data_IF_628609016604
#
_entry.id   IF_628609016604
#
_cell.length_a   1.000
_cell.length_b   1.000
_cell.length_c   1.000
_cell.angle_alpha   90.00
_cell.angle_beta   90.00
_cell.angle_gamma   90.00
#
_symmetry.space_group_name_H-M   'P 1'
#
loop_
_entity.id
_entity.type
_entity.pdbx_description
1 polymer ?
#
# COMPACT_ATOMS: atom_id res chain seq x y z
N UNK A 1 -32.82 77.15 -62.69
CA UNK A 1 -33.20 76.35 -63.32
C UNK A 1 -31.46 75.80 -63.56
N UNK A 2 -31.52 74.32 -62.94
CA UNK A 2 -32.28 73.64 -62.17
C UNK A 2 -31.05 72.53 -61.29
N UNK A 3 -30.47 72.16 -60.03
CA UNK A 3 -31.38 70.88 -59.32
C UNK A 3 -30.43 70.46 -58.54
N UNK A 4 -29.99 69.95 -57.43
CA UNK A 4 -29.72 68.92 -56.20
C UNK A 4 -28.42 68.64 -56.22
N UNK A 5 -27.56 68.74 -54.98
CA UNK A 5 -27.68 67.59 -53.97
C UNK A 5 -27.28 67.97 -52.72
N UNK A 6 -28.28 67.09 -51.81
CA UNK A 6 -28.29 67.61 -50.27
C UNK A 6 -27.05 66.53 -49.89
N UNK A 7 -26.93 65.95 -48.37
CA UNK A 7 -26.58 66.75 -47.44
C UNK A 7 -25.68 65.58 -46.58
N UNK A 8 -24.44 66.25 -45.26
CA UNK A 8 -23.48 65.78 -44.90
C UNK A 8 -24.21 65.70 -43.41
N UNK A 9 -24.38 64.68 -42.44
CA UNK A 9 -24.32 64.90 -41.30
C UNK A 9 -23.12 64.04 -40.05
N UNK A 10 -23.15 65.13 -39.47
CA UNK A 10 -21.95 64.66 -38.52
C UNK A 10 -22.43 64.13 -37.41
N UNK A 11 -21.95 62.67 -36.75
CA UNK A 11 -22.71 62.23 -36.08
C UNK A 11 -21.68 61.72 -34.61
N UNK A 12 -22.74 61.52 -33.80
CA UNK A 12 -22.05 61.60 -32.52
C UNK A 12 -21.02 60.78 -31.91
N UNK A 13 -20.26 61.53 -30.95
CA UNK A 13 -19.12 60.36 -30.20
C UNK A 13 -19.85 59.39 -29.36
N UNK A 14 -19.41 58.48 -29.48
CA UNK A 14 -19.95 57.56 -29.01
C UNK A 14 -18.77 56.78 -27.51
N UNK A 15 -19.30 56.45 -26.23
CA UNK A 15 -18.44 56.86 -25.27
C UNK A 15 -18.18 55.13 -24.79
N UNK A 16 -18.44 54.15 -25.86
CA UNK A 16 -17.67 53.02 -25.33
C UNK A 16 -15.99 52.54 -25.67
N UNK A 17 -15.89 53.81 -26.13
CA UNK A 17 -14.33 53.26 -26.48
C UNK A 17 -13.51 53.86 -25.44
N UNK A 18 -13.82 53.83 -24.16
CA UNK A 18 -12.90 53.91 -22.75
C UNK A 18 -12.53 52.64 -22.12
N UNK A 19 -13.37 51.26 -22.15
CA UNK A 19 -13.36 50.14 -21.65
C UNK A 19 -12.49 49.04 -22.35
N UNK A 20 -11.66 49.31 -23.26
CA UNK A 20 -10.83 48.07 -23.68
C UNK A 20 -8.82 48.33 -23.02
N UNK A 21 -9.20 48.65 -21.46
CA UNK A 21 -8.07 48.75 -21.06
C UNK A 21 -7.61 47.32 -21.17
N UNK A 22 -6.55 46.68 -21.75
CA UNK A 22 -5.41 45.72 -21.70
C UNK A 22 -5.59 44.65 -20.77
N UNK A 23 -6.14 43.75 -21.10
CA UNK A 23 -6.03 42.20 -20.53
C UNK A 23 -4.44 41.91 -20.51
N UNK A 24 -3.23 42.75 -19.88
CA UNK A 24 -2.04 42.68 -19.95
C UNK A 24 -1.60 41.45 -20.14
N UNK A 25 -1.07 40.95 -20.51
CA UNK A 25 -0.52 39.31 -20.74
C UNK A 25 0.49 38.82 -19.52
N UNK A 26 0.01 38.34 -18.45
CA UNK A 26 0.79 37.97 -17.31
C UNK A 26 2.24 38.02 -17.56
N UNK A 27 3.09 38.94 -16.79
CA UNK A 27 4.34 38.72 -16.90
C UNK A 27 4.87 37.39 -16.51
N UNK A 28 5.95 37.29 -16.86
CA UNK A 28 6.94 36.12 -16.24
C UNK A 28 7.35 35.52 -14.90
N UNK A 29 7.36 36.86 -14.09
CA UNK A 29 7.33 36.96 -12.44
C UNK A 29 5.83 36.63 -11.74
N UNK A 30 4.59 37.24 -12.47
CA UNK A 30 3.34 36.90 -12.25
C UNK A 30 2.78 35.12 -12.48
N UNK A 31 3.63 34.48 -13.98
CA UNK A 31 3.74 33.34 -13.56
C UNK A 31 4.01 32.15 -13.20
N UNK A 32 5.30 32.69 -12.69
CA UNK A 32 6.06 31.79 -11.88
C UNK A 32 5.42 31.44 -10.27
N UNK A 33 5.00 33.27 -9.78
CA UNK A 33 4.17 33.10 -8.56
C UNK A 33 3.13 32.51 -8.21
N UNK A 34 2.22 32.17 -9.79
CA UNK A 34 0.75 31.44 -9.73
C UNK A 34 1.07 30.08 -9.17
N UNK A 35 2.51 29.94 -10.18
CA UNK A 35 2.72 28.30 -10.46
C UNK A 35 3.48 27.71 -9.04
N UNK A 36 4.29 28.85 -8.36
CA UNK A 36 4.48 28.42 -6.78
C UNK A 36 3.64 28.10 -6.27
N UNK A 37 2.30 29.15 -6.15
CA UNK A 37 1.28 28.79 -5.11
C UNK A 37 0.24 28.01 -5.16
N UNK A 38 0.22 27.42 -6.64
CA UNK A 38 -0.67 26.23 -7.09
C UNK A 38 0.15 25.03 -6.50
N UNK A 39 1.82 25.32 -6.56
CA UNK A 39 2.28 23.87 -6.06
C UNK A 39 2.53 23.99 -4.70
N UNK A 40 2.51 25.07 -3.92
CA UNK A 40 2.60 25.20 -2.51
C UNK A 40 1.21 25.16 -1.70
N UNK A 41 -0.14 24.91 -2.26
CA UNK A 41 -1.85 24.66 -2.07
C UNK A 41 -1.58 23.30 -2.29
N UNK A 42 -0.49 22.57 -3.40
CA UNK A 42 -0.83 20.99 -3.67
C UNK A 42 0.12 20.35 -2.59
N UNK A 43 1.14 20.69 -2.14
CA UNK A 43 1.92 20.59 -0.92
C UNK A 43 1.18 20.56 0.37
N UNK A 44 0.33 22.22 0.43
CA UNK A 44 0.01 22.13 1.73
C UNK A 44 -1.36 21.04 1.80
N UNK A 45 -1.76 20.75 0.78
CA UNK A 45 -3.19 19.97 0.95
C UNK A 45 -2.58 18.38 1.06
N UNK A 46 -1.82 18.00 1.46
CA UNK A 46 -0.96 16.69 1.40
C UNK A 46 -1.09 16.67 3.09
N UNK A 47 -2.51 16.85 3.29
CA UNK A 47 -2.64 16.41 4.69
C UNK A 47 -1.95 15.09 5.44
N UNK A 48 -1.05 14.57 5.79
CA UNK A 48 -1.17 13.40 6.75
C UNK A 48 -1.54 13.35 7.75
N UNK A 49 -2.94 11.76 7.50
CA UNK A 49 -3.53 11.77 8.09
C UNK A 49 -3.08 11.34 9.40
N UNK A 50 -4.07 11.32 10.61
CA UNK A 50 -3.28 11.27 12.15
C UNK A 50 -3.41 9.97 12.49
N UNK A 51 -4.04 8.93 11.43
CA UNK A 51 -3.66 7.37 12.31
C UNK A 51 -2.39 6.59 11.54
N UNK A 52 -1.67 7.16 10.75
CA UNK A 52 -0.46 7.01 9.61
C UNK A 52 0.22 6.85 10.80
N UNK A 53 0.83 5.06 10.42
CA UNK A 53 1.52 4.54 11.24
C UNK A 53 0.91 3.90 12.48
N UNK A 54 0.31 4.34 13.15
CA UNK A 54 -0.49 3.94 15.04
C UNK A 54 -0.94 2.66 14.54
N UNK A 55 -1.60 2.17 13.75
CA UNK A 55 -2.44 0.98 13.05
C UNK A 55 -1.60 -0.22 13.25
N UNK A 56 -0.30 0.43 12.30
CA UNK A 56 0.63 -0.96 12.59
C UNK A 56 1.82 -0.96 14.00
N UNK A 57 1.73 0.38 14.58
CA UNK A 57 1.94 0.32 15.79
C UNK A 57 0.97 -0.59 16.80
N UNK A 58 0.24 -0.55 16.88
CA UNK A 58 -0.95 -1.41 17.43
C UNK A 58 -0.64 -2.85 17.37
N UNK A 59 -0.89 -3.06 16.05
CA UNK A 59 -0.56 -4.26 15.69
C UNK A 59 1.13 -4.98 15.68
N UNK A 60 2.04 -4.40 15.56
CA UNK A 60 3.09 -4.60 16.04
C UNK A 60 3.24 -5.41 17.48
N UNK A 61 2.72 -5.41 18.89
CA UNK A 61 2.45 -6.36 19.88
C UNK A 61 1.85 -7.69 19.48
N UNK A 62 0.70 -7.15 18.81
CA UNK A 62 -0.64 -8.11 18.56
C UNK A 62 0.78 -9.47 17.56
N UNK A 63 1.42 -9.01 16.93
CA UNK A 63 1.97 -10.05 16.08
C UNK A 63 3.30 -11.02 16.72
N UNK A 64 3.43 -9.76 18.03
CA UNK A 64 4.13 -11.20 18.81
C UNK A 64 4.06 -11.57 19.25
N UNK A 65 2.87 -11.56 20.12
CA UNK A 65 1.80 -12.56 21.27
C UNK A 65 1.38 -13.54 20.32
N UNK A 66 0.61 -13.32 19.04
CA UNK A 66 0.01 -14.06 18.57
C UNK A 66 0.75 -15.04 17.72
N UNK A 67 1.86 -14.44 17.28
CA UNK A 67 3.38 -15.75 16.58
C UNK A 67 3.77 -16.37 17.82
N UNK A 68 4.18 -15.71 18.95
CA UNK A 68 4.26 -16.86 19.95
C UNK A 68 3.49 -17.97 20.08
N UNK A 69 2.41 -17.33 20.47
CA UNK A 69 1.27 -18.71 20.58
C UNK A 69 1.60 -19.64 19.21
N UNK A 70 1.56 -19.06 18.21
CA UNK A 70 1.72 -19.72 16.93
C UNK A 70 2.92 -20.92 17.36
N UNK A 71 4.08 -20.56 17.54
CA UNK A 71 5.24 -21.33 18.23
C UNK A 71 4.70 -22.36 19.12
N UNK A 72 4.28 -21.63 20.28
CA UNK A 72 4.28 -22.94 21.13
C UNK A 72 3.32 -23.95 20.69
N UNK A 73 1.98 -23.87 20.26
CA UNK A 73 1.55 -24.69 19.74
C UNK A 73 1.56 -25.70 18.34
N UNK A 74 2.97 -24.72 17.54
CA UNK A 74 3.22 -25.79 16.83
C UNK A 74 3.61 -27.04 17.08
N UNK A 75 3.39 -28.10 16.21
CA UNK A 75 3.71 -29.67 16.91
C UNK A 75 5.23 -30.22 16.35
N UNK A 76 5.60 -30.03 15.85
CA UNK A 76 7.09 -30.23 15.27
C UNK A 76 8.07 -29.03 15.70
N UNK A 77 9.09 -29.11 15.36
CA UNK A 77 10.33 -28.69 15.87
C UNK A 77 10.39 -27.69 13.90
N UNK A 78 10.30 -28.24 12.85
CA UNK A 78 9.82 -27.77 11.40
C UNK A 78 9.06 -26.66 12.06
N UNK A 79 7.76 -26.70 12.16
CA UNK A 79 6.40 -25.81 12.38
C UNK A 79 6.90 -24.53 13.11
N UNK A 80 7.54 -24.67 14.40
CA UNK A 80 8.22 -23.86 15.13
C UNK A 80 8.85 -22.88 14.33
N UNK A 81 9.93 -23.60 13.77
CA UNK A 81 11.02 -22.79 12.85
C UNK A 81 10.13 -21.82 11.63
N UNK A 82 9.22 -22.98 11.05
CA UNK A 82 8.42 -22.01 10.06
C UNK A 82 7.28 -20.56 10.86
N UNK A 83 6.58 -21.16 11.73
CA UNK A 83 5.75 -20.00 12.68
C UNK A 83 7.05 -18.91 13.08
N UNK A 84 8.43 -18.92 13.84
CA UNK A 84 8.98 -18.14 13.91
C UNK A 84 9.06 -17.32 12.41
N UNK A 85 9.28 -17.65 12.00
CA UNK A 85 9.89 -17.11 10.57
C UNK A 85 8.36 -15.99 10.13
N UNK A 86 7.19 -16.50 10.11
CA UNK A 86 5.87 -15.78 9.72
C UNK A 86 6.22 -14.89 11.21
N UNK A 87 6.54 -14.87 12.46
CA UNK A 87 6.14 -14.18 13.79
C UNK A 87 7.56 -13.18 13.60
N UNK A 88 8.44 -13.31 12.72
CA UNK A 88 9.53 -12.32 12.51
C UNK A 88 9.49 -11.21 11.10
N UNK A 89 8.96 -11.80 10.44
CA UNK A 89 8.85 -11.00 8.99
C UNK A 89 7.39 -9.93 9.41
N UNK A 90 6.48 -10.30 10.20
CA UNK A 90 5.02 -9.88 10.79
C UNK A 90 5.72 -8.55 11.86
N UNK A 91 6.81 -8.88 13.03
CA UNK A 91 7.16 -7.93 13.52
C UNK A 91 8.02 -6.99 12.75
N UNK A 92 8.54 -7.68 11.80
CA UNK A 92 9.62 -6.71 10.74
C UNK A 92 8.77 -5.73 9.76
N UNK A 93 8.19 -6.15 9.48
CA UNK A 93 6.74 -5.09 8.55
C UNK A 93 6.13 -4.25 9.67
N UNK A 94 5.45 -4.43 10.19
CA UNK A 94 4.64 -3.55 11.45
C UNK A 94 5.55 -3.01 11.96
N UNK A 95 6.50 -3.47 12.85
CA UNK A 95 7.55 -2.20 13.39
C UNK A 95 7.74 -1.60 12.52
N UNK A 96 8.80 -1.67 11.35
CA UNK A 96 9.20 -0.96 10.79
C UNK A 96 8.48 0.21 10.10
N UNK A 97 7.10 -0.46 9.86
CA UNK A 97 5.88 0.57 9.05
C UNK A 97 5.42 1.91 10.37
N UNK A 98 4.99 1.22 11.13
CA UNK A 98 5.01 1.68 12.77
C UNK A 98 6.21 3.32 12.49
N UNK A 99 7.24 2.31 12.40
CA UNK A 99 8.77 3.66 13.08
C UNK A 99 8.79 4.59 11.72
N UNK A 100 8.41 4.22 10.52
CA UNK A 100 8.55 4.89 9.73
C UNK A 100 7.63 5.93 9.23
N UNK A 101 6.37 5.69 9.61
CA UNK A 101 5.33 6.76 9.28
C UNK A 101 4.74 7.92 10.94
N UNK A 102 4.92 7.06 12.13
CA UNK A 102 5.00 7.63 13.24
C UNK A 102 5.86 8.61 13.39
N UNK A 103 7.38 8.83 12.77
CA UNK A 103 8.11 9.21 12.87
C UNK A 103 8.93 10.59 12.17
N UNK A 104 8.97 11.72 12.96
CA UNK A 104 9.59 12.77 12.27
C UNK A 104 10.87 12.92 11.42
N UNK A 105 11.24 12.22 10.19
CA UNK A 105 12.79 12.00 10.39
C UNK A 105 13.40 12.62 9.08
N UNK A 106 14.71 12.89 9.37
CA UNK A 106 15.65 13.86 8.63
C UNK A 106 14.96 13.04 6.69
N UNK A 107 15.38 13.84 5.79
CA UNK A 107 15.05 12.94 4.50
C UNK A 107 15.58 11.86 4.22
N UNK A 108 17.30 11.31 4.54
CA UNK A 108 17.79 10.42 4.03
C UNK A 108 17.31 9.08 4.66
N UNK A 109 17.13 9.87 5.94
CA UNK A 109 16.49 8.37 6.85
C UNK A 109 14.95 7.71 6.70
N UNK A 110 13.82 8.96 6.54
CA UNK A 110 12.88 9.11 5.92
C UNK A 110 12.98 7.79 4.41
N UNK A 111 14.24 7.96 3.58
CA UNK A 111 14.20 7.30 1.97
C UNK A 111 14.53 6.26 2.65
N UNK A 112 15.27 5.94 3.49
CA UNK A 112 15.83 5.08 3.84
C UNK A 112 14.69 3.47 4.34
N UNK A 113 13.89 4.24 5.48
CA UNK A 113 12.71 3.45 6.11
C UNK A 113 11.47 3.40 5.16
N UNK A 114 11.51 3.87 4.22
CA UNK A 114 10.38 3.72 2.99
C UNK A 114 10.63 2.76 2.35
N UNK A 115 12.27 2.15 2.24
CA UNK A 115 12.51 1.29 1.43
C UNK A 115 12.43 -0.45 2.11
N UNK A 116 13.02 0.10 3.44
CA UNK A 116 12.94 -1.29 4.67
C UNK A 116 11.42 -1.33 4.42
N UNK A 117 10.56 -0.59 4.89
CA UNK A 117 9.42 -0.52 4.63
C UNK A 117 8.39 -1.75 3.95
N UNK A 118 8.42 -1.34 2.43
CA UNK A 118 8.03 -1.55 1.27
C UNK A 118 8.75 -2.80 1.04
N UNK A 119 10.00 -3.14 1.33
CA UNK A 119 10.98 -4.34 0.97
C UNK A 119 10.06 -5.29 2.02
N UNK A 120 9.66 -4.96 3.39
CA UNK A 120 9.04 -5.95 3.96
C UNK A 120 7.85 -6.68 3.68
N UNK A 121 7.22 -6.21 2.64
CA UNK A 121 6.32 -6.86 1.76
C UNK A 121 6.59 -8.05 1.59
N UNK A 122 7.47 -7.95 0.82
CA UNK A 122 7.89 -9.55 0.30
C UNK A 122 8.53 -10.68 1.31
N UNK A 123 9.21 -10.28 2.02
CA UNK A 123 9.30 -10.75 3.37
C UNK A 123 8.47 -11.48 4.11
N UNK A 124 7.02 -10.90 4.17
CA UNK A 124 5.86 -11.14 4.87
C UNK A 124 5.04 -12.21 4.10
N UNK A 125 4.83 -12.15 2.79
CA UNK A 125 4.56 -12.91 1.75
C UNK A 125 4.69 -14.00 1.72
N UNK A 126 6.48 -14.56 1.86
CA UNK A 126 7.02 -15.66 1.83
C UNK A 126 6.55 -15.82 3.61
N UNK A 127 6.91 -15.36 4.66
CA UNK A 127 6.73 -15.54 6.00
C UNK A 127 5.81 -15.87 6.19
N UNK A 128 4.53 -15.54 5.61
CA UNK A 128 3.13 -16.14 5.53
C UNK A 128 3.21 -17.89 5.51
N UNK A 129 3.60 -17.91 3.63
CA UNK A 129 3.48 -19.02 2.84
C UNK A 129 4.15 -20.33 3.69
N UNK A 130 5.45 -19.87 4.91
CA UNK A 130 6.50 -20.82 5.09
C UNK A 130 5.58 -21.63 6.18
N UNK A 131 5.19 -21.42 7.04
CA UNK A 131 4.59 -22.32 7.73
C UNK A 131 2.61 -22.75 7.22
N UNK A 132 2.28 -22.55 6.16
CA UNK A 132 1.55 -22.65 5.46
C UNK A 132 1.87 -23.40 4.92
N UNK A 133 2.91 -24.08 4.06
CA UNK A 133 3.48 -25.36 3.54
C UNK A 133 4.00 -26.22 4.26
N UNK A 134 4.34 -26.04 5.81
CA UNK A 134 4.78 -27.14 7.16
C UNK A 134 3.66 -27.64 7.01
N UNK A 135 3.17 -26.84 7.39
CA UNK A 135 1.58 -27.57 8.19
C UNK A 135 0.26 -27.93 7.44
N UNK A 136 0.24 -27.72 6.37
CA UNK A 136 -0.74 -28.05 5.50
C UNK A 136 -0.67 -28.97 3.92
N UNK A 137 0.53 -29.09 3.55
CA UNK A 137 1.58 -29.60 2.34
C UNK A 137 2.81 -30.51 2.67
N UNK A 138 2.58 -31.53 1.72
CA UNK A 138 3.92 -32.59 1.98
C UNK A 138 4.52 -32.47 0.62
N UNK A 139 5.83 -33.18 0.82
CA UNK A 139 6.52 -33.36 -0.42
C UNK A 139 6.82 -32.34 -1.46
N UNK A 140 6.90 -32.53 -2.16
CA UNK A 140 6.90 -31.63 -3.86
C UNK A 140 5.84 -30.46 -3.69
N UNK A 141 5.10 -30.37 -3.48
CA UNK A 141 4.19 -29.30 -3.35
C UNK A 141 4.62 -28.29 -2.45
N UNK A 142 5.01 -28.63 -1.13
CA UNK A 142 5.71 -27.84 0.18
C UNK A 142 6.87 -27.55 -0.91
N UNK A 143 7.72 -28.16 -1.13
CA UNK A 143 9.49 -27.55 -1.53
C UNK A 143 9.11 -26.75 -2.54
N UNK A 144 8.35 -26.61 -3.19
CA UNK A 144 8.17 -25.71 -4.83
C UNK A 144 7.69 -24.73 -4.00
N UNK A 145 6.26 -24.63 -3.57
CA UNK A 145 5.67 -23.39 -2.72
C UNK A 145 7.02 -22.55 -1.75
N UNK A 146 7.68 -23.55 -0.76
CA UNK A 146 8.95 -22.32 -0.59
C UNK A 146 10.16 -22.01 -1.35
N UNK A 147 10.16 -22.40 -2.25
CA UNK A 147 11.87 -22.50 -2.92
C UNK A 147 10.54 -20.95 -3.63
N UNK A 148 9.85 -21.22 -4.71
CA UNK A 148 8.88 -20.14 -5.02
C UNK A 148 8.81 -18.51 -4.22
N UNK A 149 8.21 -18.71 -3.32
CA UNK A 149 8.32 -17.68 -2.63
C UNK A 149 9.25 -17.34 -2.02
N UNK A 150 10.23 -18.22 -1.30
CA UNK A 150 11.42 -17.27 -1.10
C UNK A 150 12.43 -16.57 -2.08
N UNK A 151 12.65 -17.51 -3.10
CA UNK A 151 13.47 -17.00 -4.06
C UNK A 151 12.43 -15.16 -4.82
N UNK A 152 10.98 -15.73 -4.79
CA UNK A 152 10.51 -13.95 -5.07
C UNK A 152 10.49 -12.83 -4.25
N UNK A 153 10.55 -13.47 -3.21
CA UNK A 153 11.17 -12.63 -2.39
C UNK A 153 12.56 -12.04 -1.92
N UNK A 154 13.92 -12.58 -2.20
CA UNK A 154 14.77 -12.20 -2.08
C UNK A 154 14.95 -11.62 -3.24
N UNK A 155 14.48 -12.03 -4.57
CA UNK A 155 14.73 -10.91 -5.58
C UNK A 155 13.98 -9.42 -5.68
N UNK A 156 12.46 -9.64 -4.92
CA UNK A 156 12.00 -8.37 -4.81
C UNK A 156 12.35 -7.80 -3.51
N UNK A 157 13.32 -7.94 -3.03
CA UNK A 157 13.73 -7.51 -1.43
C UNK A 157 15.06 -6.57 -2.36
N UNK A 158 15.55 -7.67 -3.25
CA UNK A 158 16.99 -6.82 -3.59
C UNK A 158 16.72 -5.61 -5.11
N UNK A 159 15.48 -5.88 -5.20
CA UNK A 159 15.12 -5.02 -6.90
C UNK A 159 14.48 -3.75 -5.73
N UNK A 160 14.16 -4.19 -4.94
CA UNK A 160 13.56 -2.85 -4.15
C UNK A 160 14.83 -1.71 -3.79
N UNK A 161 15.71 -2.46 -3.24
CA UNK A 161 17.05 -1.82 -2.66
C UNK A 161 18.04 -1.36 -3.39
N UNK A 162 18.04 -2.05 -4.51
CA UNK A 162 18.86 -1.30 -6.15
C UNK A 162 18.45 -0.40 -6.57
N UNK A 163 17.00 -0.51 -6.86
CA UNK A 163 16.60 0.06 -8.01
C UNK A 163 15.52 1.68 -7.53
N UNK A 164 16.11 1.87 -6.77
CA UNK A 164 15.72 3.04 -6.15
C UNK A 164 14.80 4.53 -6.57
N UNK A 165 15.01 4.57 -8.31
CA UNK A 165 13.96 5.15 -9.22
C UNK A 165 12.71 5.05 -9.81
N UNK A 166 12.87 3.13 -9.14
CA UNK A 166 11.15 2.39 -10.12
C UNK A 166 9.96 3.00 -9.69
N UNK A 167 8.97 3.03 -10.42
CA UNK A 167 7.79 3.65 -10.45
C UNK A 167 6.75 2.80 -8.94
N UNK A 168 6.23 3.69 -8.27
CA UNK A 168 5.63 2.99 -7.14
C UNK A 168 4.55 2.26 -7.80
N UNK A 169 3.89 2.53 -8.74
CA UNK A 169 2.38 1.68 -8.96
C UNK A 169 3.46 0.12 -9.59
N UNK A 170 4.91 -0.03 -9.79
CA UNK A 170 5.06 -1.71 -10.89
C UNK A 170 4.87 -2.45 -9.18
N UNK A 171 5.59 -2.02 -8.08
CA UNK A 171 5.50 -2.85 -7.01
C UNK A 171 3.77 -3.96 -6.78
N UNK A 172 3.06 -2.94 -6.84
CA UNK A 172 1.49 -3.56 -5.98
C UNK A 172 1.33 -4.56 -7.07
N UNK A 173 0.99 -4.74 -8.05
CA UNK A 173 1.00 -6.00 -9.07
C UNK A 173 1.55 -7.02 -8.51
N UNK A 174 3.27 -6.65 -8.26
CA UNK A 174 4.03 -7.71 -8.20
C UNK A 174 3.99 -8.46 -6.81
N UNK A 175 3.04 -7.57 -5.99
CA UNK A 175 3.34 -8.00 -4.86
C UNK A 175 1.58 -8.84 -3.99
N UNK A 176 1.00 -8.24 -5.10
CA UNK A 176 -0.43 -9.33 -5.59
C UNK A 176 -0.22 -10.28 -6.30
N UNK A 177 0.77 -10.46 -7.70
CA UNK A 177 1.19 -11.76 -8.24
C UNK A 177 1.93 -12.61 -7.64
N UNK A 178 2.87 -12.48 -6.45
CA UNK A 178 3.27 -13.63 -5.98
C UNK A 178 2.46 -13.89 -4.61
N UNK A 179 1.53 -12.92 -4.15
CA UNK A 179 0.30 -13.32 -3.23
C UNK A 179 -0.64 -14.66 -4.19
N UNK A 180 -0.71 -13.97 -4.86
CA UNK A 180 -1.64 -15.27 -5.57
C UNK A 180 -1.14 -16.46 -6.48
N UNK A 181 0.57 -16.50 -6.16
CA UNK A 181 1.49 -18.21 -6.22
C UNK A 181 1.08 -19.08 -5.75
N UNK A 182 0.39 -19.23 -4.64
CA UNK A 182 -0.02 -19.88 -3.92
C UNK A 182 -1.51 -20.16 -3.47
N UNK A 183 -2.51 -19.90 -4.56
CA UNK A 183 -3.22 -20.06 -4.55
C UNK A 183 -4.15 -21.27 -5.53
N UNK A 184 -3.12 -22.03 -6.03
CA UNK A 184 -2.81 -23.33 -6.73
C UNK A 184 -2.77 -23.99 -5.56
N UNK A 185 -2.51 -23.84 -4.03
CA UNK A 185 -2.31 -24.86 -3.05
C UNK A 185 -3.43 -24.72 -2.00
N UNK A 186 -4.67 -23.78 -2.26
CA UNK A 186 -5.60 -23.63 -1.90
C UNK A 186 -6.47 -24.94 -1.33
N UNK A 187 -6.82 -25.23 -2.88
CA UNK A 187 -7.65 -26.80 -2.94
C UNK A 187 -7.19 -27.79 -2.10
N UNK A 188 -5.82 -28.12 -2.18
CA UNK A 188 -5.38 -29.30 -1.08
C UNK A 188 -5.43 -28.30 0.51
N UNK A 189 -5.94 -27.08 0.59
CA UNK A 189 -5.53 -26.90 2.44
C UNK A 189 -7.70 -27.02 2.84
N UNK A 190 -7.82 -26.72 1.79
CA UNK A 190 -9.80 -26.77 2.14
C UNK A 190 -10.06 -28.50 1.98
N UNK A 191 -9.51 -29.23 1.50
CA UNK A 191 -9.62 -30.42 1.76
C UNK A 191 -9.49 -30.76 2.97
N UNK A 192 -8.10 -30.41 3.75
CA UNK A 192 -7.97 -30.98 4.78
C UNK A 192 -8.21 -29.80 6.17
N UNK A 193 -8.93 -28.90 6.31
CA UNK A 193 -9.66 -27.93 6.82
C UNK A 193 -10.20 -26.82 6.19
N UNK A 194 -11.71 -27.34 6.30
CA UNK A 194 -12.25 -26.15 5.58
C UNK A 194 -12.34 -24.31 6.51
N UNK A 195 -11.90 -24.52 7.90
CA UNK A 195 -11.88 -23.45 8.54
C UNK A 195 -10.59 -22.40 7.98
N UNK A 196 -9.50 -23.59 8.09
CA UNK A 196 -8.25 -22.79 7.61
C UNK A 196 -8.58 -22.41 6.32
N UNK A 197 -9.02 -23.45 5.03
CA UNK A 197 -9.14 -22.67 3.82
C UNK A 197 -9.79 -21.32 3.99
N UNK A 198 -10.97 -21.39 4.68
CA UNK A 198 -11.94 -20.07 4.42
C UNK A 198 -11.24 -18.69 5.03
N UNK A 199 -10.49 -18.82 6.13
CA UNK A 199 -9.24 -18.11 6.81
C UNK A 199 -8.36 -17.53 5.96
N UNK A 200 -7.51 -18.29 4.63
CA UNK A 200 -6.31 -17.76 4.30
C UNK A 200 -7.43 -17.30 2.82
N UNK A 201 -8.31 -18.07 1.86
CA UNK A 201 -9.14 -16.96 1.37
C UNK A 201 -9.41 -15.74 1.41
N UNK A 202 -10.23 -15.57 2.67
CA UNK A 202 -10.40 -14.65 3.38
C UNK A 202 -9.43 -13.90 3.65
N UNK A 203 -8.41 -13.83 4.20
CA UNK A 203 -7.39 -13.09 4.09
C UNK A 203 -6.22 -12.07 2.98
N UNK A 204 -6.22 -13.02 1.99
CA UNK A 204 -5.76 -13.20 0.83
C UNK A 204 -6.99 -12.21 0.09
N UNK A 205 -7.90 -11.85 -0.21
CA UNK A 205 -8.89 -11.31 -0.57
C UNK A 205 -9.01 -9.61 0.36
N UNK A 206 -8.76 -10.03 1.39
CA UNK A 206 -8.61 -8.24 2.74
C UNK A 206 -7.05 -7.87 2.14
N UNK A 207 -6.08 -8.58 1.49
CA UNK A 207 -4.66 -7.86 0.87
C UNK A 207 -5.08 -7.62 -0.05
N UNK A 208 -5.69 -8.03 -1.13
CA UNK A 208 -5.68 -7.71 -2.60
C UNK A 208 -6.97 -6.51 -2.65
N UNK A 209 -8.02 -6.43 -2.06
CA UNK A 209 -9.10 -4.73 -1.59
C UNK A 209 -8.26 -3.95 -0.89
N UNK A 210 -7.29 -4.19 0.01
CA UNK A 210 -5.95 -3.36 0.54
C UNK A 210 -5.39 -2.50 -0.40
N UNK A 211 -4.27 -3.48 -1.08
CA UNK A 211 -3.33 -3.17 -2.51
C UNK A 211 -4.13 -2.73 -3.50
N UNK A 212 -5.78 -2.73 -3.97
CA UNK A 212 -6.45 -1.89 -4.75
C UNK A 212 -6.63 -0.57 -4.33
N UNK A 213 -7.39 -0.57 -3.38
CA UNK A 213 -7.62 0.81 -2.54
C UNK A 213 -6.31 1.87 -2.38
N UNK A 214 -5.17 0.85 -2.37
CA UNK A 214 -3.79 1.90 -2.06
C UNK A 214 -3.41 1.75 -3.42
N UNK A 215 -3.64 1.14 -4.38
CA UNK A 215 -3.08 1.77 -5.94
C UNK A 215 -3.83 2.36 -6.37
N UNK A 216 -5.17 2.55 -6.33
CA UNK A 216 -6.10 3.60 -6.96
C UNK A 216 -6.30 4.58 -5.93
N UNK A 217 -5.85 4.82 -4.86
CA UNK A 217 -5.64 6.00 -3.99
C UNK A 217 -6.80 6.49 -3.61
N UNK A 218 -8.07 5.72 -3.27
CA UNK A 218 -9.36 6.02 -2.82
C UNK A 218 -10.00 4.87 -2.64
N UNK A 219 -11.11 5.37 -1.46
CA UNK A 219 -11.63 6.00 -0.57
C UNK A 219 -10.75 6.85 0.26
N UNK A 220 -11.37 8.38 -0.23
CA UNK A 220 -10.52 9.12 1.41
C UNK A 220 -11.80 9.24 2.41
N UNK A 221 -12.21 8.55 2.95
CA UNK A 221 -12.98 9.07 3.80
C UNK A 221 -13.07 10.33 4.87
N UNK A 222 -11.38 10.93 5.46
CA UNK A 222 -11.69 11.71 6.36
C UNK A 222 -10.12 11.74 6.31
N UNK A 223 -10.33 12.44 5.07
CA UNK A 223 -8.27 12.59 4.71
C UNK A 223 -7.68 13.11 5.76
N UNK A 224 -7.89 14.07 6.52
CA UNK A 224 -6.90 14.01 8.17
C UNK A 224 -6.70 13.20 9.32
N UNK A 225 -7.73 12.28 8.80
CA UNK A 225 -8.16 10.90 10.52
C UNK A 225 -7.51 9.92 9.38
N UNK A 226 -8.24 9.54 8.49
CA UNK A 226 -8.33 8.25 7.99
C UNK A 226 -9.14 8.79 6.30
N UNK A 227 -7.44 8.32 5.40
CA UNK A 227 -7.46 7.29 4.04
C UNK A 227 -7.00 6.79 3.40
N UNK A 228 -7.19 6.41 1.80
CA UNK A 228 -6.51 5.26 1.44
C UNK A 228 -5.33 4.21 2.18
N UNK A 229 -4.52 5.43 2.53
CA UNK A 229 -3.17 4.38 2.98
C UNK A 229 -3.76 3.95 4.35
N UNK A 230 -4.72 4.58 5.16
CA UNK A 230 -5.17 4.01 6.55
C UNK A 230 -6.05 2.78 6.40
N UNK A 231 -6.78 2.97 5.29
CA UNK A 231 -7.50 1.59 4.82
C UNK A 231 -6.73 0.51 4.40
N UNK A 232 -5.33 0.49 3.59
CA UNK A 232 -4.71 -0.11 2.99
C UNK A 232 -4.17 -1.34 4.37
N UNK A 233 -3.39 0.25 5.16
CA UNK A 233 -3.38 -0.29 6.70
C UNK A 233 -4.25 -1.22 7.42
N UNK A 234 -5.43 -1.12 7.26
CA UNK A 234 -6.65 -2.07 8.15
C UNK A 234 -6.54 -3.21 7.22
N UNK A 235 -6.90 -3.31 5.94
CA UNK A 235 -7.13 -4.34 5.65
C UNK A 235 -5.70 -5.89 5.55
N UNK A 236 -4.49 -4.60 5.70
CA UNK A 236 -3.05 -5.65 5.95
C UNK A 236 -2.94 -6.17 7.30
N UNK A 237 -3.72 -5.46 8.53
CA UNK A 237 -3.30 -5.97 9.59
C UNK A 237 -4.69 -7.13 9.99
N UNK A 238 -6.09 -6.91 9.25
CA UNK A 238 -6.99 -7.60 9.23
C UNK A 238 -6.76 -9.06 8.39
N UNK A 239 -6.34 -9.11 7.29
CA UNK A 239 -5.72 -10.10 6.37
C UNK A 239 -4.49 -11.03 6.56
N UNK A 240 -3.38 -10.29 7.57
CA UNK A 240 -2.61 -10.93 8.61
C UNK A 240 -3.33 -11.59 9.91
N UNK A 241 -4.09 -11.01 10.64
CA UNK A 241 -5.06 -11.59 11.08
C UNK A 241 -5.92 -13.26 11.09
N UNK A 242 -6.21 -13.15 9.97
CA UNK A 242 -6.86 -14.09 9.20
C UNK A 242 -5.94 -15.32 8.99
N UNK A 243 -4.36 -14.52 8.23
CA UNK A 243 -3.55 -15.95 8.27
C UNK A 243 -3.14 -16.49 9.51
N UNK A 244 -2.94 -15.37 10.37
CA UNK A 244 -2.36 -15.76 12.04
C UNK A 244 -3.64 -16.88 12.47
N UNK A 245 -4.94 -16.48 12.49
CA UNK A 245 -5.97 -17.79 12.80
C UNK A 245 -6.21 -18.84 12.25
N UNK A 246 -5.83 -18.45 11.07
CA UNK A 246 -5.62 -19.98 9.86
C UNK A 246 -4.54 -20.73 10.66
N UNK A 247 -3.40 -20.16 10.32
CA UNK A 247 -2.07 -21.08 11.15
C UNK A 247 -2.15 -21.37 12.97
N UNK A 248 -3.06 -21.33 13.25
CA UNK A 248 -3.38 -21.43 14.75
C UNK A 248 -4.37 -22.75 14.58
N UNK A 249 -5.36 -22.16 13.79
CA UNK A 249 -6.29 -23.36 13.82
C UNK A 249 -5.46 -24.48 12.99
N UNK A 250 -4.73 -24.64 11.96
CA UNK A 250 -4.06 -25.68 11.43
C UNK A 250 -3.00 -26.39 12.43
N UNK A 251 -2.02 -25.60 13.27
CA UNK A 251 -1.23 -26.44 14.10
C UNK A 251 -2.11 -26.68 15.07
N UNK A 252 -3.42 -26.31 15.69
CA UNK A 252 -4.01 -27.34 16.66
C UNK A 252 -4.41 -28.35 16.38
N UNK A 253 -5.08 -28.60 15.07
CA UNK A 253 -5.62 -29.58 14.62
C UNK A 253 -4.47 -30.85 13.67
N UNK A 254 -3.22 -30.67 14.17
CA UNK A 254 -2.21 -31.33 14.20
C UNK A 254 -1.81 -32.42 15.02
N UNK A 255 -2.80 -32.95 15.78
CA UNK A 255 -2.98 -33.84 16.76
C UNK A 255 -3.83 -35.02 16.51
#
# INVERSE_FOLDING_TARGET
>A
MDVLDQPGASAPTDPTAVTAASAARPTRSSRRQLALRRELTKLAGQIRPRWRGWIHAGAFPLSIVGGLALVIVSPTIASRIAAALFTLTGMLLFGTSAVYHAGRWRMRIRLLLRRIDHANIFLIIAGTYTPLAVLCLEGTPRTVLLVVMWTAAVLGVVFRIVWTTAPRWLFVPVYVGIGLAGVGYVPGIWMESLPVGILVVTGGALYIIGAVVYGIKRPNPAPAIFGFHEIFHTFTVLGYGCHLAALLVAASHAY
#
